data_IF_107950130714
#
_entry.id   IF_107950130714
#
_cell.length_a   1.000
_cell.length_b   1.000
_cell.length_c   1.000
_cell.angle_alpha   90.00
_cell.angle_beta   90.00
_cell.angle_gamma   90.00
#
_symmetry.space_group_name_H-M   'P 1'
#
loop_
_entity.id
_entity.type
_entity.pdbx_description
1 polymer ?
#
# COMPACT_ATOMS: atom_id res chain seq x y z
N UNK A 1 6.50 15.93 19.96
CA UNK A 1 6.57 15.41 18.52
C UNK A 1 5.75 15.05 18.10
N UNK A 2 6.13 15.35 16.51
CA UNK A 2 4.76 15.50 15.47
C UNK A 2 5.45 13.97 14.72
N UNK A 3 4.65 13.17 14.36
CA UNK A 3 4.93 12.05 13.80
C UNK A 3 4.40 11.57 12.00
N UNK A 4 5.01 11.78 11.43
CA UNK A 4 4.55 11.88 9.91
C UNK A 4 3.90 10.27 9.35
N UNK A 5 2.66 9.92 9.00
CA UNK A 5 2.27 8.48 8.89
C UNK A 5 2.45 8.46 7.53
N UNK A 6 2.23 6.89 6.98
CA UNK A 6 2.06 6.56 5.72
C UNK A 6 0.97 7.15 4.68
N UNK A 7 0.96 6.91 3.28
CA UNK A 7 -0.10 6.91 2.67
C UNK A 7 -0.84 5.93 2.45
N UNK A 8 -1.79 6.36 1.81
CA UNK A 8 -3.36 4.71 1.34
C UNK A 8 -3.06 4.36 0.69
N UNK A 9 -2.68 2.63 1.33
CA UNK A 9 -1.66 1.47 0.59
C UNK A 9 -3.00 1.23 -0.81
N UNK A 10 -3.94 0.88 -0.81
CA UNK A 10 -4.90 0.97 -1.79
C UNK A 10 -5.21 1.90 -3.08
N UNK A 11 -4.89 2.88 -2.12
CA UNK A 11 -4.87 4.59 -3.40
C UNK A 11 -3.65 4.44 -4.36
N UNK A 12 -2.40 4.37 -3.73
CA UNK A 12 -0.63 3.99 -4.54
C UNK A 12 -0.83 2.53 -5.32
N UNK A 13 -1.34 1.74 -5.00
CA UNK A 13 -1.91 0.34 -5.51
C UNK A 13 -2.89 0.85 -6.72
N UNK A 14 -3.66 0.97 -6.68
CA UNK A 14 -4.55 1.39 -7.81
C UNK A 14 -3.96 2.88 -8.73
N UNK A 15 -3.06 4.10 -8.23
CA UNK A 15 -2.40 4.58 -9.05
C UNK A 15 -1.04 4.04 -9.81
N UNK A 16 -0.46 3.33 -9.00
CA UNK A 16 0.56 2.34 -9.76
C UNK A 16 0.11 1.18 -10.90
N UNK A 17 -1.43 0.95 -11.23
CA UNK A 17 -1.66 0.13 -12.33
C UNK A 17 -1.99 -1.60 -11.58
N UNK A 18 -2.10 -1.43 -10.51
CA UNK A 18 -2.28 -2.89 -9.67
C UNK A 18 -3.86 -3.22 -9.51
N UNK A 19 -4.30 -4.38 -9.36
CA UNK A 19 -5.87 -4.79 -9.38
C UNK A 19 -6.32 -4.22 -7.80
N UNK A 20 -6.47 -3.33 -7.66
CA UNK A 20 -7.79 -3.14 -6.51
C UNK A 20 -9.15 -3.74 -6.41
N UNK A 21 -9.13 -4.93 -5.81
CA UNK A 21 -10.40 -5.53 -6.16
C UNK A 21 -11.82 -4.78 -5.24
N UNK A 22 -12.88 -5.44 -5.47
CA UNK A 22 -13.97 -4.76 -4.67
C UNK A 22 -14.31 -6.20 -3.54
N UNK A 23 -14.75 -5.95 -2.24
CA UNK A 23 -15.21 -6.52 -1.60
C UNK A 23 -15.82 -8.29 -2.02
N UNK A 24 -16.55 -7.70 -3.25
CA UNK A 24 -17.30 -8.59 -3.45
C UNK A 24 -16.69 -10.11 -4.48
N UNK A 25 -15.42 -9.79 -5.22
CA UNK A 25 -14.70 -10.56 -5.98
C UNK A 25 -13.44 -11.03 -5.81
N UNK A 26 -12.67 -10.51 -4.73
CA UNK A 26 -11.94 -10.43 -3.94
C UNK A 26 -11.47 -8.92 -2.92
N UNK A 27 -10.74 -9.71 -1.42
CA UNK A 27 -10.15 -8.11 -0.68
C UNK A 27 -9.09 -8.07 -1.28
N UNK A 28 -8.87 -6.49 -1.69
CA UNK A 28 -7.91 -5.87 -2.45
C UNK A 28 -6.30 -6.37 -1.46
N UNK A 29 -6.40 -6.63 -0.51
CA UNK A 29 -4.85 -6.61 0.39
C UNK A 29 -4.80 -7.73 0.30
N UNK A 30 -5.56 -8.93 0.68
CA UNK A 30 -5.13 -10.48 -0.10
C UNK A 30 -4.86 -10.47 -1.19
N UNK A 31 -5.61 -10.07 -2.53
CA UNK A 31 -4.83 -9.50 -3.92
C UNK A 31 -3.80 -9.42 -3.60
N UNK A 32 -3.51 -8.43 -3.33
CA UNK A 32 -1.71 -7.66 -3.29
C UNK A 32 -0.99 -8.22 -2.77
N UNK A 33 -1.34 -9.11 -1.69
CA UNK A 33 -0.56 -9.91 -0.97
C UNK A 33 -0.19 -11.13 -1.43
N UNK A 34 -0.98 -11.93 -2.16
CA UNK A 34 -0.37 -12.92 -2.82
C UNK A 34 0.04 -12.98 -4.52
N UNK A 35 -0.55 -11.70 -4.97
CA UNK A 35 -0.22 -11.79 -6.81
C UNK A 35 0.87 -10.60 -6.40
N UNK A 36 1.32 -9.80 -5.95
CA UNK A 36 2.31 -8.79 -6.05
C UNK A 36 2.79 -8.23 -4.98
N UNK A 37 3.35 -8.93 -3.83
CA UNK A 37 3.56 -8.19 -2.32
C UNK A 37 4.75 -7.77 -2.73
N UNK A 38 5.30 -7.60 -3.87
CA UNK A 38 7.08 -6.54 -3.58
C UNK A 38 5.99 -5.38 -4.21
N UNK A 39 4.80 -5.01 -4.50
CA UNK A 39 4.34 -3.54 -4.69
C UNK A 39 4.03 -3.30 -3.56
N UNK A 40 3.79 -4.16 -2.66
CA UNK A 40 3.70 -3.40 -1.02
C UNK A 40 4.67 -2.63 -0.45
N UNK A 41 5.80 -3.85 -0.69
CA UNK A 41 6.79 -3.52 -0.19
C UNK A 41 7.84 -2.26 -0.94
N UNK A 42 7.34 -1.86 -2.11
CA UNK A 42 7.62 -0.71 -2.43
C UNK A 42 7.03 0.52 -2.02
N UNK A 43 5.90 0.59 -2.11
CA UNK A 43 5.01 1.61 -1.58
C UNK A 43 5.72 2.30 -0.22
N UNK A 44 5.55 0.43 0.68
CA UNK A 44 6.34 1.41 2.21
C UNK A 44 7.75 1.79 2.18
N UNK A 45 8.91 1.58 0.89
CA UNK A 45 9.90 2.15 0.86
C UNK A 45 9.86 3.53 0.62
N UNK A 46 8.54 3.76 0.29
CA UNK A 46 8.46 5.16 -0.78
C UNK A 46 8.12 5.91 0.37
N UNK A 47 7.24 5.45 1.22
CA UNK A 47 6.78 6.34 2.25
C UNK A 47 7.74 6.19 3.20
N UNK A 48 8.57 5.66 3.32
CA UNK A 48 9.67 6.28 3.82
C UNK A 48 10.66 7.00 3.63
N UNK A 49 10.98 6.68 2.08
CA UNK A 49 11.61 8.15 1.15
C UNK A 49 11.07 9.15 1.49
N UNK A 50 9.62 9.34 1.18
CA UNK A 50 8.98 10.55 1.58
C UNK A 50 8.65 11.10 2.63
N UNK A 51 9.53 10.44 3.85
CA UNK A 51 9.68 11.04 5.62
C UNK A 51 8.91 10.73 6.33
N UNK A 52 8.22 9.81 5.67
CA UNK A 52 7.26 8.75 7.03
C UNK A 52 7.77 8.31 8.03
N UNK A 53 7.03 8.24 9.45
CA UNK A 53 7.99 7.91 10.76
C UNK A 53 7.37 6.75 10.81
N UNK A 54 6.17 6.14 10.68
CA UNK A 54 5.00 5.01 10.67
C UNK A 54 4.47 4.94 9.94
N UNK A 55 4.82 2.83 9.42
CA UNK A 55 4.31 2.18 8.68
C UNK A 55 2.85 1.89 9.21
N UNK A 56 2.00 1.86 8.41
CA UNK A 56 0.78 1.40 8.92
C UNK A 56 0.20 -0.30 8.21
N UNK A 57 -0.11 -1.47 8.34
CA UNK A 57 -0.30 -2.50 7.93
C UNK A 57 -1.74 -3.02 8.16
#
# INVERSE_FOLDING_TARGET
MKYLLDSGMGDELKQRGFEVTDWKTSIWSVSALIKSPNAVVEIHKDNIKAGCDVIIT
#
